data_IF_904827958758
#
_entry.id   IF_904827958758
#
_cell.length_a   1.000
_cell.length_b   1.000
_cell.length_c   1.000
_cell.angle_alpha   90.00
_cell.angle_beta   90.00
_cell.angle_gamma   90.00
#
_symmetry.space_group_name_H-M   'P 1'
#
loop_
_entity.id
_entity.type
_entity.pdbx_description
1 polymer ?
#
# COMPACT_ATOMS: atom_id res chain seq x y z
N UNK A 1 30.18 -9.03 -16.14
CA UNK A 1 29.16 -8.35 -17.62
C UNK A 1 28.08 -7.33 -16.98
N UNK A 2 28.02 -6.10 -17.47
CA UNK A 2 27.33 -4.83 -17.31
C UNK A 2 25.80 -5.27 -17.61
N UNK A 3 25.05 -5.47 -17.05
CA UNK A 3 23.91 -5.89 -17.12
C UNK A 3 23.25 -4.62 -16.93
N UNK A 4 22.55 -4.12 -18.69
CA UNK A 4 21.78 -2.73 -19.11
C UNK A 4 20.51 -3.23 -18.20
N UNK A 5 20.15 -2.15 -17.56
CA UNK A 5 18.77 -1.77 -16.70
C UNK A 5 18.24 -1.87 -18.04
N UNK A 6 17.68 -2.47 -19.01
CA UNK A 6 16.29 -2.52 -19.64
C UNK A 6 14.93 -2.16 -18.93
N UNK A 7 14.38 -1.00 -18.81
CA UNK A 7 12.76 -1.07 -18.69
C UNK A 7 12.43 -2.12 -19.26
N UNK A 8 11.22 -2.77 -18.37
CA UNK A 8 10.85 -3.81 -18.66
C UNK A 8 9.26 -3.93 -19.67
N UNK A 9 9.22 -4.52 -20.54
CA UNK A 9 8.17 -4.18 -22.07
C UNK A 9 6.85 -3.58 -21.42
N UNK A 10 6.61 -4.28 -20.30
CA UNK A 10 5.35 -3.39 -19.72
C UNK A 10 5.53 -1.87 -19.49
N UNK A 11 6.57 -1.50 -18.64
CA UNK A 11 6.66 -0.64 -18.38
C UNK A 11 6.98 0.43 -19.47
N UNK A 12 7.77 0.34 -20.72
CA UNK A 12 8.00 1.02 -21.82
C UNK A 12 6.40 1.38 -22.18
N UNK A 13 5.42 0.33 -22.53
CA UNK A 13 3.74 0.58 -22.81
C UNK A 13 3.30 1.67 -22.24
N UNK A 14 3.29 1.40 -20.34
CA UNK A 14 2.80 2.24 -19.84
C UNK A 14 3.14 3.59 -19.48
N UNK A 15 4.46 3.76 -19.76
CA UNK A 15 5.57 5.10 -20.01
C UNK A 15 4.72 5.76 -21.19
N UNK A 16 4.75 5.23 -22.28
CA UNK A 16 4.00 5.20 -23.51
C UNK A 16 2.40 5.94 -23.66
N UNK A 17 1.79 4.99 -22.98
CA UNK A 17 0.42 5.39 -22.47
C UNK A 17 0.19 6.33 -21.40
N UNK A 18 0.97 6.71 -20.60
CA UNK A 18 1.17 7.67 -19.76
C UNK A 18 1.77 8.99 -20.16
N UNK A 19 2.22 8.89 -21.47
CA UNK A 19 3.13 10.23 -22.04
C UNK A 19 1.89 10.11 -23.56
N UNK A 20 0.86 9.96 -23.59
CA UNK A 20 -0.26 9.58 -24.51
C UNK A 20 -0.87 10.50 -23.32
N UNK A 21 -0.95 10.32 -22.48
CA UNK A 21 -2.33 11.07 -21.70
C UNK A 21 -2.07 12.53 -21.26
N UNK A 22 -0.84 12.39 -21.31
CA UNK A 22 -0.17 13.73 -20.65
C UNK A 22 -0.33 14.54 -22.08
N UNK A 23 0.11 14.56 -23.41
CA UNK A 23 -0.23 15.04 -24.57
C UNK A 23 -1.87 15.23 -24.26
N UNK A 24 -2.63 14.45 -24.43
CA UNK A 24 -4.64 14.83 -24.19
C UNK A 24 -4.50 15.19 -22.94
N UNK A 25 -3.99 16.04 -22.15
CA UNK A 25 -4.56 16.72 -21.00
C UNK A 25 -3.87 17.68 -21.58
N UNK A 26 -2.56 18.15 -22.14
CA UNK A 26 -2.46 19.31 -22.44
C UNK A 26 -3.37 20.07 -23.37
N UNK A 27 -3.90 19.43 -24.72
CA UNK A 27 -4.59 19.65 -25.30
C UNK A 27 -5.99 20.05 -24.91
N UNK A 28 -6.52 18.94 -23.98
CA UNK A 28 -7.72 19.68 -22.65
C UNK A 28 -7.52 20.53 -21.96
N UNK A 29 -6.58 21.74 -22.30
CA UNK A 29 -5.90 22.76 -20.93
C UNK A 29 -6.47 22.49 -19.65
N UNK A 30 -6.08 21.41 -19.47
CA UNK A 30 -6.25 20.51 -17.80
C UNK A 30 -4.97 20.79 -17.23
N UNK A 31 -5.16 21.74 -16.10
CA UNK A 31 -4.10 21.93 -15.07
C UNK A 31 -2.68 21.22 -14.74
N UNK A 32 -1.71 20.94 -15.65
CA UNK A 32 -0.43 20.39 -15.41
C UNK A 32 -0.09 19.85 -13.87
N UNK A 33 0.03 21.36 -12.93
CA UNK A 33 0.53 21.81 -12.01
C UNK A 33 0.10 21.00 -10.49
N UNK A 34 -1.34 20.64 -11.35
CA UNK A 34 -2.63 20.40 -10.18
C UNK A 34 -2.45 18.67 -10.21
N UNK A 35 -2.30 18.32 -11.22
CA UNK A 35 -2.11 16.97 -11.77
C UNK A 35 -0.92 16.51 -10.66
N UNK A 36 0.21 17.15 -11.22
CA UNK A 36 1.46 16.51 -10.58
C UNK A 36 1.41 16.92 -8.79
N UNK A 37 1.13 17.65 -8.58
CA UNK A 37 0.94 18.17 -6.98
C UNK A 37 0.04 16.45 -6.42
N UNK A 38 -1.20 16.31 -6.86
CA UNK A 38 -1.65 15.04 -6.96
C UNK A 38 -1.18 13.79 -6.96
N UNK A 39 -0.47 13.50 -8.03
CA UNK A 39 1.05 12.25 -8.31
C UNK A 39 1.81 12.08 -7.68
N UNK A 40 2.32 12.69 -6.43
CA UNK A 40 3.36 13.23 -5.60
C UNK A 40 2.73 12.87 -4.21
N UNK A 41 1.68 13.42 -4.01
CA UNK A 41 0.60 13.25 -2.64
C UNK A 41 0.27 11.92 -2.59
N UNK A 42 -0.18 11.08 -3.95
CA UNK A 42 -0.52 9.60 -3.90
C UNK A 42 0.51 8.77 -4.16
N UNK A 43 1.09 9.15 -4.62
CA UNK A 43 3.10 8.59 -4.49
C UNK A 43 3.14 7.92 -3.50
N UNK A 44 3.24 9.05 -2.39
CA UNK A 44 3.83 8.75 -1.21
C UNK A 44 2.85 8.10 -0.38
N UNK A 45 1.31 8.54 -0.40
CA UNK A 45 0.13 7.71 0.44
C UNK A 45 -0.08 6.27 -0.14
N UNK A 46 -0.07 5.77 -1.29
CA UNK A 46 0.13 4.37 -1.96
C UNK A 46 1.38 3.74 -1.59
N UNK A 47 2.42 4.76 -1.77
CA UNK A 47 3.63 4.08 -1.76
C UNK A 47 4.35 3.38 -0.72
N UNK A 48 3.54 3.41 0.50
CA UNK A 48 4.33 2.98 1.55
C UNK A 48 2.98 1.72 1.63
N UNK A 49 1.95 1.85 1.28
CA UNK A 49 0.91 0.56 0.90
C UNK A 49 1.48 -1.04 0.26
N UNK A 50 2.40 -0.52 -0.95
CA UNK A 50 3.06 -1.03 -1.84
C UNK A 50 4.13 -1.22 -1.41
N UNK A 51 5.73 -0.53 -0.57
CA UNK A 51 6.48 -0.96 -0.11
C UNK A 51 6.30 -1.92 1.33
N UNK A 52 5.22 -1.98 1.83
CA UNK A 52 4.78 -3.07 2.45
C UNK A 52 4.74 -4.48 2.14
N UNK A 53 4.72 -4.39 0.88
CA UNK A 53 4.61 -6.07 0.08
C UNK A 53 5.92 -6.95 -0.12
N UNK A 54 6.93 -5.62 -0.29
CA UNK A 54 8.55 -6.32 -0.11
C UNK A 54 8.67 -7.54 0.39
N UNK A 55 8.58 -7.52 1.86
CA UNK A 55 8.94 -8.19 3.11
C UNK A 55 8.68 -9.89 2.52
N UNK A 56 7.37 -9.77 2.52
CA UNK A 56 6.49 -10.94 1.89
C UNK A 56 7.23 -11.64 0.57
N UNK A 57 7.14 -10.45 -0.35
CA UNK A 57 7.89 -11.16 -1.90
C UNK A 57 9.48 -11.87 -1.49
N UNK A 58 10.19 -10.97 -0.86
CA UNK A 58 11.72 -11.34 -0.68
C UNK A 58 11.72 -12.70 0.17
N UNK A 59 10.64 -12.88 0.95
CA UNK A 59 10.64 -14.58 1.68
C UNK A 59 9.72 -15.68 0.66
N UNK A 60 9.67 -15.43 -0.41
CA UNK A 60 9.39 -16.31 -1.30
C UNK A 60 8.24 -16.58 -2.04
N UNK A 61 6.83 -15.85 -0.69
CA UNK A 61 5.27 -16.75 -0.23
C UNK A 61 4.61 -15.60 -1.32
N UNK A 62 4.98 -15.34 -2.50
CA UNK A 62 4.24 -14.59 -3.76
C UNK A 62 3.96 -13.18 -3.59
N UNK A 63 2.70 -12.86 -3.88
CA UNK A 63 2.07 -11.35 -4.07
C UNK A 63 0.99 -11.11 -2.47
N UNK A 64 1.22 -10.62 -1.31
CA UNK A 64 0.13 -10.50 -0.46
C UNK A 64 -1.02 -9.81 -0.94
N UNK A 65 -2.12 -10.83 -1.07
CA UNK A 65 -3.80 -10.23 -1.19
C UNK A 65 -3.86 -10.14 0.52
N UNK A 66 -3.45 -10.19 1.61
CA UNK A 66 -3.59 -10.23 2.77
C UNK A 66 -3.13 -9.45 3.11
N UNK A 67 -2.56 -7.87 2.44
CA UNK A 67 -2.38 -6.74 3.27
C UNK A 67 -3.90 -5.99 3.54
N UNK A 68 -5.33 -6.83 3.26
CA UNK A 68 -6.61 -5.73 4.33
C UNK A 68 -5.79 -6.59 6.25
N UNK A 69 -5.18 -7.50 6.16
CA UNK A 69 -5.07 -7.84 7.56
C UNK A 69 -4.33 -6.59 8.11
N UNK A 70 -3.17 -6.23 7.37
CA UNK A 70 -2.08 -5.36 7.76
C UNK A 70 -2.94 -3.84 8.37
N UNK A 71 -3.62 -3.54 7.03
CA UNK A 71 -4.94 -2.39 7.26
C UNK A 71 -5.46 -2.55 8.09
N UNK A 72 -6.14 -3.60 8.73
CA UNK A 72 -7.00 -4.00 10.08
C UNK A 72 -6.15 -3.59 11.54
N UNK A 73 -4.73 -3.79 11.27
CA UNK A 73 -3.90 -3.56 12.41
C UNK A 73 -3.43 -1.82 12.34
N UNK A 74 -3.57 -1.35 11.49
CA UNK A 74 -3.41 0.03 11.15
C UNK A 74 -4.70 0.99 11.39
N UNK A 75 -5.77 0.46 11.08
CA UNK A 75 -7.35 0.67 11.52
C UNK A 75 -7.34 1.12 12.80
N UNK A 76 -6.89 -0.11 13.49
CA UNK A 76 -7.24 -0.17 15.10
C UNK A 76 -6.40 0.87 15.92
N UNK A 77 -5.13 0.97 15.07
CA UNK A 77 -4.39 1.64 15.85
C UNK A 77 -5.00 3.63 15.73
N UNK A 78 -5.33 4.03 14.99
CA UNK A 78 -6.24 4.77 14.27
C UNK A 78 -6.94 5.18 15.32
N UNK A 79 -8.05 4.19 15.38
CA UNK A 79 -9.11 4.18 16.18
C UNK A 79 -9.18 4.64 17.71
N UNK A 80 -7.77 3.95 18.09
CA UNK A 80 -7.48 3.89 19.42
C UNK A 80 -7.47 5.74 19.68
N UNK A 81 -6.13 6.07 19.07
CA UNK A 81 -5.68 7.27 19.29
C UNK A 81 -6.67 8.05 18.89
N UNK A 82 -7.85 8.42 18.00
CA UNK A 82 -8.67 9.04 17.55
C UNK A 82 -9.50 9.00 19.07
N UNK A 83 -9.91 7.97 19.74
CA UNK A 83 -10.73 7.57 20.68
C UNK A 83 -10.38 7.95 22.04
N UNK A 84 -9.19 8.05 21.91
CA UNK A 84 -7.94 9.10 23.04
C UNK A 84 -7.71 10.61 23.11
N UNK A 85 -8.24 11.35 21.66
CA UNK A 85 -8.49 12.80 21.15
C UNK A 85 -7.09 13.43 21.18
N UNK A 86 -6.15 12.28 20.88
CA UNK A 86 -4.62 12.74 20.37
C UNK A 86 -4.87 13.07 18.99
N UNK A 87 -3.90 14.76 19.11
CA UNK A 87 -4.23 15.19 18.13
C UNK A 87 -2.53 16.01 17.41
N UNK A 88 -2.35 16.24 16.05
CA UNK A 88 -1.38 16.94 15.59
C UNK A 88 -0.22 15.68 15.09
N UNK A 89 0.85 16.39 15.10
CA UNK A 89 2.15 15.10 14.83
C UNK A 89 2.17 14.23 15.63
N UNK A 90 1.84 14.54 16.97
CA UNK A 90 2.02 13.12 17.97
C UNK A 90 1.16 12.49 18.27
N UNK A 91 -0.54 12.97 17.63
CA UNK A 91 -1.65 12.24 17.37
C UNK A 91 -0.97 11.33 16.19
N UNK A 92 -0.59 11.41 15.02
CA UNK A 92 -0.16 10.64 14.18
C UNK A 92 1.09 9.40 14.76
N UNK A 93 2.18 9.89 15.45
CA UNK A 93 3.20 9.06 15.77
C UNK A 93 2.68 8.42 16.96
N UNK A 94 1.73 8.34 17.81
CA UNK A 94 1.46 7.73 18.73
C UNK A 94 -0.34 6.74 17.78
N UNK A 95 -0.82 7.11 17.09
CA UNK A 95 -1.74 6.10 15.72
C UNK A 95 -0.38 5.14 15.50
N UNK A 96 0.52 5.07 14.85
CA UNK A 96 2.05 4.19 14.70
C UNK A 96 2.19 3.34 15.56
N UNK A 97 2.58 4.35 16.98
CA UNK A 97 3.05 3.40 18.13
C UNK A 97 2.25 2.55 18.36
N UNK A 98 0.41 2.42 18.22
CA UNK A 98 -0.53 1.35 18.43
C UNK A 98 -0.60 0.43 17.20
N UNK A 99 -0.39 0.86 16.22
CA UNK A 99 -0.78 0.13 15.09
C UNK A 99 0.78 -1.46 15.35
N UNK A 100 1.65 -0.63 16.41
CA UNK A 100 2.72 -2.31 16.39
C UNK A 100 2.34 -3.40 16.66
N UNK A 101 1.77 -3.12 18.09
CA UNK A 101 1.62 -4.09 18.63
C UNK A 101 0.22 -5.13 17.76
N UNK A 102 -0.97 -4.63 17.72
CA UNK A 102 -2.08 -5.14 16.50
C UNK A 102 -1.31 -5.85 15.40
N UNK A 103 -0.92 -5.10 14.54
CA UNK A 103 0.34 -6.00 13.44
C UNK A 103 0.86 -7.06 13.73
N UNK A 104 1.80 -6.89 15.17
CA UNK A 104 2.67 -8.40 15.43
C UNK A 104 1.70 -9.22 15.86
N UNK A 105 0.39 -8.82 16.21
CA UNK A 105 -0.77 -10.19 17.01
C UNK A 105 -1.07 -10.15 15.37
N UNK A 106 -1.70 -9.49 14.51
CA UNK A 106 -2.28 -10.06 13.28
C UNK A 106 -1.61 -11.10 12.47
N UNK A 107 0.07 -10.02 12.52
CA UNK A 107 0.88 -11.10 11.77
C UNK A 107 1.22 -12.20 12.00
N UNK A 108 1.32 -13.10 13.52
CA UNK A 108 1.94 -13.98 14.10
C UNK A 108 0.83 -14.60 13.22
N UNK A 109 -0.52 -14.61 13.31
CA UNK A 109 -1.84 -15.35 13.35
C UNK A 109 -1.51 -15.69 11.62
N UNK A 110 -1.92 -14.28 11.00
CA UNK A 110 -1.99 -14.56 9.38
C UNK A 110 -0.72 -15.39 9.38
N UNK A 111 0.50 -15.21 9.54
CA UNK A 111 2.09 -16.41 9.22
C UNK A 111 1.62 -17.62 9.55
N UNK A 112 0.77 -17.93 10.57
CA UNK A 112 1.15 -19.49 10.98
C UNK A 112 -0.25 -20.18 10.62
N UNK A 113 -1.31 -19.35 9.47
CA UNK A 113 -1.72 -19.96 8.51
C UNK A 113 -1.11 -19.68 7.13
N UNK A 114 -0.31 -18.66 6.99
CA UNK A 114 0.51 -19.13 5.65
C UNK A 114 1.34 -19.72 5.16
N UNK A 115 2.35 -20.28 6.68
CA UNK A 115 2.90 -21.72 6.83
C UNK A 115 2.67 -22.73 6.45
N UNK A 116 1.58 -23.08 6.43
CA UNK A 116 0.05 -24.35 6.46
C UNK A 116 -0.30 -24.56 4.94
N UNK A 117 -0.03 -23.39 4.07
CA UNK A 117 -0.63 -23.44 2.74
C UNK A 117 0.13 -22.92 1.92
N UNK A 118 1.62 -23.41 2.25
CA UNK A 118 2.94 -23.37 1.37
C UNK A 118 2.19 -23.49 -0.23
N UNK A 119 3.07 -22.99 -1.26
CA UNK A 119 2.43 -23.24 -2.67
C UNK A 119 1.10 -22.50 -2.98
N UNK A 120 0.08 -22.16 -2.17
CA UNK A 120 -1.23 -21.78 -2.32
C UNK A 120 -1.25 -20.50 -2.04
N UNK A 121 -0.14 -20.04 -1.15
CA UNK A 121 0.08 -18.62 -0.43
C UNK A 121 -0.82 -17.70 -1.02
N UNK A 122 -0.37 -17.33 -1.79
CA UNK A 122 -1.52 -15.99 -2.62
C UNK A 122 -2.36 -16.55 -2.81
N UNK A 123 -3.30 -17.34 -3.25
CA UNK A 123 -4.75 -17.29 -2.96
C UNK A 123 -5.82 -17.51 -1.83
N UNK A 124 -4.99 -18.33 -0.68
CA UNK A 124 -5.11 -18.55 0.82
C UNK A 124 -4.88 -16.71 1.00
N UNK A 125 -3.77 -15.94 1.17
CA UNK A 125 -3.97 -14.36 1.31
C UNK A 125 -5.01 -13.64 1.44
N UNK A 126 -5.65 -14.18 0.25
CA UNK A 126 -6.81 -13.41 -0.36
C UNK A 126 -8.12 -13.48 0.47
N UNK A 127 -8.09 -15.06 0.83
CA UNK A 127 -9.45 -15.68 1.30
C UNK A 127 -9.14 -15.01 2.84
N UNK A 128 -7.64 -14.98 3.52
CA UNK A 128 -7.53 -14.72 4.91
C UNK A 128 -7.86 -13.12 4.73
N UNK A 129 -7.74 -12.81 4.11
CA UNK A 129 -8.28 -10.71 3.30
C UNK A 129 -9.72 -10.79 4.25
N UNK A 130 -10.49 -11.68 2.98
CA UNK A 130 -11.85 -11.68 3.16
C UNK A 130 -12.21 -11.70 4.67
N UNK A 131 -11.81 -13.03 4.99
CA UNK A 131 -12.53 -13.20 6.21
C UNK A 131 -12.05 -12.63 7.38
N UNK A 132 -11.19 -11.63 7.68
CA UNK A 132 -10.60 -11.00 8.80
C UNK A 132 -11.70 -9.38 8.74
N UNK A 133 -11.60 -9.14 6.99
CA UNK A 133 -12.39 -8.09 7.09
C UNK A 133 -13.76 -8.29 7.40
N UNK A 134 -14.36 -9.50 7.10
CA UNK A 134 -15.70 -9.67 7.60
C UNK A 134 -15.92 -9.70 8.94
N UNK A 135 -15.21 -10.56 9.74
CA UNK A 135 -14.67 -10.39 11.05
C UNK A 135 -14.69 -9.18 11.68
N UNK A 136 -13.58 -8.32 11.68
CA UNK A 136 -13.51 -6.85 11.74
C UNK A 136 -15.05 -5.95 11.78
N UNK A 137 -15.55 -6.27 10.80
CA UNK A 137 -17.17 -5.51 10.88
C UNK A 137 -17.89 -5.78 11.21
N UNK A 138 -18.19 -7.66 12.09
CA UNK A 138 -18.75 -7.62 13.09
C UNK A 138 -17.77 -6.85 14.81
N UNK A 139 -16.66 -6.84 15.05
CA UNK A 139 -16.02 -6.20 15.78
C UNK A 139 -16.80 -4.49 15.64
N UNK A 140 -17.16 -4.03 14.43
CA UNK A 140 -16.81 -2.61 14.17
C UNK A 140 -18.33 -1.94 14.42
N UNK A 141 -19.14 -3.11 14.15
CA UNK A 141 -20.30 -3.33 14.31
C UNK A 141 -20.59 -2.84 16.08
N UNK A 142 -19.94 -3.85 16.98
CA UNK A 142 -20.11 -3.76 18.40
C UNK A 142 -19.17 -3.00 19.36
N UNK A 143 -18.01 -2.49 18.75
CA UNK A 143 -16.96 -2.09 19.11
C UNK A 143 -16.97 -1.04 20.56
N UNK A 144 -17.05 -0.96 21.69
CA UNK A 144 -16.78 0.09 22.28
C UNK A 144 -16.30 1.21 22.57
N UNK A 145 -15.97 2.17 21.65
CA UNK A 145 -15.12 3.37 21.57
C UNK A 145 -16.47 4.36 22.22
N UNK A 146 -16.02 5.09 22.93
CA UNK A 146 -16.69 6.36 24.02
C UNK A 146 -16.57 7.30 22.87
N UNK A 147 -15.79 7.84 21.65
CA UNK A 147 -15.54 8.88 21.05
C UNK A 147 -17.11 9.20 20.01
N UNK A 148 -17.89 9.93 20.46
CA UNK A 148 -18.77 10.20 19.47
C UNK A 148 -18.48 10.84 18.12
N UNK A 149 -17.36 11.74 17.90
CA UNK A 149 -16.99 11.63 16.83
C UNK A 149 -16.62 10.22 15.66
N UNK A 150 -16.61 8.54 15.94
CA UNK A 150 -16.46 7.51 15.82
C UNK A 150 -17.72 7.17 15.53
N UNK A 151 -19.21 7.14 16.27
CA UNK A 151 -20.35 6.52 16.91
C UNK A 151 -21.26 7.01 15.69
N UNK A 152 -22.15 6.23 15.27
CA UNK A 152 -23.55 6.25 14.55
C UNK A 152 -23.87 7.68 15.16
N UNK A 153 -24.69 8.97 14.25
CA UNK A 153 -25.23 10.13 14.73
C UNK A 153 -26.23 9.50 15.25
N UNK A 154 -26.91 8.62 14.68
CA UNK A 154 -28.45 8.01 15.65
C UNK A 154 -28.21 6.56 15.99
N UNK A 155 -28.17 6.44 17.34
CA UNK A 155 -28.28 5.32 17.94
C UNK A 155 -27.25 5.27 19.08
N UNK A 156 -26.27 5.97 18.61
CA UNK A 156 -25.32 6.13 19.34
C UNK A 156 -24.21 4.55 19.90
N UNK A 157 -24.56 3.81 18.82
CA UNK A 157 -24.07 2.59 19.11
C UNK A 157 -23.32 1.77 17.83
N UNK A 158 -22.12 1.43 17.45
CA UNK A 158 -21.93 1.13 16.58
C UNK A 158 -20.86 1.88 15.88
N UNK A 159 -19.33 1.66 15.45
CA UNK A 159 -18.64 2.98 14.33
C UNK A 159 -19.41 3.28 13.37
N UNK A 160 -19.24 4.21 12.69
CA UNK A 160 -19.60 4.95 11.42
C UNK A 160 -18.53 4.05 10.26
N UNK A 161 -19.09 4.39 9.18
CA UNK A 161 -17.75 3.65 8.26
C UNK A 161 -16.86 4.69 7.40
N UNK A 162 -17.18 5.73 7.60
CA UNK A 162 -16.01 6.65 7.57
C UNK A 162 -15.94 8.10 8.61
N UNK A 163 -14.75 7.82 9.20
CA UNK A 163 -14.62 8.90 10.29
C UNK A 163 -13.71 10.17 9.92
N UNK A 164 -13.61 11.11 9.97
CA UNK A 164 -13.14 12.18 9.73
C UNK A 164 -11.92 12.61 10.60
N UNK A 165 -10.60 12.80 10.27
CA UNK A 165 -9.52 13.06 10.84
C UNK A 165 -8.82 14.50 10.92
N UNK A 166 -10.19 14.92 10.41
CA UNK A 166 -10.00 16.89 10.67
C UNK A 166 -9.42 17.49 11.80
N UNK A 167 -10.47 17.14 12.97
CA UNK A 167 -10.32 17.39 14.62
C UNK A 167 -8.75 17.14 14.96
N UNK A 168 -8.61 15.63 14.17
CA UNK A 168 -7.05 14.90 14.91
C UNK A 168 -6.03 15.42 14.03
N UNK A 169 -5.44 14.37 12.83
CA UNK A 169 -4.38 14.30 12.42
C UNK A 169 -4.36 14.83 11.24
N UNK A 170 -5.63 15.35 10.69
CA UNK A 170 -5.58 15.01 8.77
C UNK A 170 -4.46 16.10 8.20
N UNK A 171 -4.10 16.09 7.52
CA UNK A 171 -3.07 16.55 6.31
C UNK A 171 -2.04 17.26 7.42
N UNK A 172 -1.53 16.48 8.67
CA UNK A 172 -0.57 17.43 9.51
C UNK A 172 0.87 16.89 8.60
N UNK A 173 0.69 15.79 8.27
CA UNK A 173 2.25 15.60 7.39
C UNK A 173 1.96 16.13 5.85
N UNK A 174 1.30 16.51 5.76
CA UNK A 174 1.25 17.34 4.36
C UNK A 174 1.81 18.93 4.55
N UNK A 175 1.41 19.28 5.91
CA UNK A 175 1.48 20.86 6.05
C UNK A 175 2.65 21.01 7.01
N UNK A 176 3.36 19.99 7.63
CA UNK A 176 4.96 19.67 7.48
C UNK A 176 6.10 19.97 6.37
N UNK A 177 7.17 20.90 6.68
CA UNK A 177 7.59 21.48 5.83
C UNK A 177 6.94 21.85 4.06
N UNK A 178 5.61 22.00 4.04
CA UNK A 178 5.48 22.60 2.85
C UNK A 178 6.05 23.65 1.97
N UNK A 179 6.65 23.05 0.74
CA UNK A 179 7.51 24.19 0.33
C UNK A 179 6.51 24.94 -0.95
N UNK A 180 5.58 25.79 -0.54
CA UNK A 180 5.46 26.39 -1.70
C UNK A 180 6.09 27.27 -3.02
N UNK A 181 5.93 26.42 -4.18
CA UNK A 181 6.25 26.54 -5.70
C UNK A 181 5.54 26.99 -6.43
N UNK A 182 5.30 28.55 -6.34
CA UNK A 182 3.93 28.54 -7.41
C UNK A 182 2.62 28.17 -7.17
N UNK A 183 2.19 27.35 -7.86
CA UNK A 183 0.39 26.86 -7.40
C UNK A 183 0.54 26.06 -6.70
N UNK A 184 2.32 24.85 -6.59
CA UNK A 184 2.23 23.53 -6.41
C UNK A 184 2.77 23.62 -5.07
N UNK A 185 2.26 23.11 -3.93
CA UNK A 185 2.74 22.63 -2.61
C UNK A 185 2.80 21.27 -2.36
N UNK A 186 4.44 21.85 -2.23
CA UNK A 186 5.16 20.31 -2.40
C UNK A 186 5.11 19.65 -0.63
N UNK A 187 4.71 18.50 -0.48
CA UNK A 187 4.10 18.15 0.92
C UNK A 187 5.44 17.32 1.13
N UNK A 188 6.39 18.00 1.66
CA UNK A 188 7.49 17.83 1.92
C UNK A 188 8.03 16.68 3.30
N UNK A 189 7.13 17.47 4.18
CA UNK A 189 7.20 16.15 5.13
C UNK A 189 6.47 14.61 5.04
N UNK A 190 5.80 14.72 4.05
CA UNK A 190 5.05 12.91 3.72
C UNK A 190 6.06 12.26 2.53
N UNK A 191 6.89 13.05 2.07
CA UNK A 191 8.09 12.47 1.32
C UNK A 191 8.74 12.40 1.52
N UNK A 192 9.40 13.00 2.94
CA UNK A 192 10.60 12.49 3.91
C UNK A 192 10.48 11.26 4.54
N UNK A 193 9.09 11.06 5.04
CA UNK A 193 9.06 9.57 5.85
C UNK A 193 8.57 9.02 5.13
N UNK A 194 8.69 8.78 3.50
CA UNK A 194 8.55 7.98 2.47
C UNK A 194 9.75 7.38 2.26
N UNK A 195 10.79 8.49 2.04
CA UNK A 195 12.42 7.89 1.98
C UNK A 195 12.88 7.48 2.90
N UNK A 196 12.29 7.99 4.59
CA UNK A 196 13.42 7.39 5.67
C UNK A 196 12.53 6.21 5.70
N UNK A 197 11.19 5.69 5.60
CA UNK A 197 10.50 4.05 5.45
C UNK A 197 12.13 3.47 4.76
N UNK A 198 11.74 4.07 3.15
CA UNK A 198 12.25 3.11 2.26
C UNK A 198 13.78 2.75 2.61
N UNK A 199 14.37 3.88 3.36
CA UNK A 199 15.81 3.83 3.68
C UNK A 199 16.35 2.89 5.05
N UNK A 200 14.96 3.07 6.13
CA UNK A 200 15.05 2.10 6.80
C UNK A 200 15.11 0.64 6.28
N UNK A 201 14.29 0.20 5.73
CA UNK A 201 13.36 -1.14 5.00
C UNK A 201 15.02 -1.71 3.91
N UNK A 202 15.58 -0.81 3.28
CA UNK A 202 16.92 -1.00 2.59
C UNK A 202 17.77 -1.53 3.28
N UNK A 203 18.28 -0.59 5.06
CA UNK A 203 19.11 -1.06 5.57
C UNK A 203 18.61 -2.26 6.23
N UNK A 204 17.22 -2.48 6.77
CA UNK A 204 16.89 -4.37 7.30
C UNK A 204 17.12 -5.27 5.85
N UNK A 205 17.05 -5.01 4.80
CA UNK A 205 17.59 -6.25 4.21
C UNK A 205 18.74 -6.21 4.49
N UNK A 206 20.28 -5.42 4.29
CA UNK A 206 21.76 -5.22 4.79
C UNK A 206 21.62 -6.07 5.91
N UNK A 207 21.16 -6.48 7.23
CA UNK A 207 20.90 -6.89 8.56
C UNK A 207 21.09 -8.57 8.38
N UNK A 208 21.57 -9.85 9.24
CA UNK A 208 21.41 -11.03 9.46
C UNK A 208 19.99 -11.26 8.92
N UNK A 209 19.23 -10.65 9.38
CA UNK A 209 17.74 -11.55 9.37
C UNK A 209 17.13 -11.38 7.84
N UNK A 210 17.40 -10.10 7.73
CA UNK A 210 17.05 -9.26 6.07
C UNK A 210 17.69 -10.28 4.90
N UNK A 211 18.81 -10.71 4.76
CA UNK A 211 19.60 -11.59 4.67
C UNK A 211 19.55 -12.81 4.17
N UNK A 212 18.91 -13.52 5.51
CA UNK A 212 18.31 -14.83 5.41
C UNK A 212 16.63 -14.95 4.93
N UNK A 213 16.32 -13.61 5.04
CA UNK A 213 14.60 -13.51 4.16
C UNK A 213 15.37 -14.06 2.46
N UNK A 214 16.24 -13.04 2.14
CA UNK A 214 15.80 -13.14 1.00
C UNK A 214 17.32 -14.08 0.41
N UNK A 215 17.80 -15.02 1.36
CA UNK A 215 18.14 -16.35 1.10
C UNK A 215 17.37 -17.43 0.70
N UNK A 216 16.38 -17.27 1.73
CA UNK A 216 15.23 -18.11 2.02
C UNK A 216 14.09 -17.84 0.44
N UNK A 217 14.17 -16.64 -0.53
CA UNK A 217 12.90 -16.73 -1.09
C UNK A 217 14.09 -17.32 -2.59
N UNK A 218 15.03 -16.69 -2.13
CA UNK A 218 16.12 -17.21 -3.79
C UNK A 218 15.85 -18.71 -3.71
N UNK A 219 16.71 -19.74 -2.34
CA UNK A 219 16.31 -20.86 -2.81
C UNK A 219 16.29 -21.46 -1.42
N UNK A 220 14.48 -22.09 -1.23
CA UNK A 220 14.01 -22.69 0.47
C UNK A 220 15.40 -23.62 0.50
N UNK A 221 15.56 -24.88 -0.29
CA UNK A 221 16.79 -25.91 0.23
C UNK A 221 18.19 -25.43 0.47
N UNK A 222 18.13 -24.36 -0.39
CA UNK A 222 19.72 -23.95 0.47
C UNK A 222 19.94 -23.68 1.52
N UNK A 223 18.69 -22.71 1.92
CA UNK A 223 18.49 -21.82 2.84
C UNK A 223 18.49 -22.98 4.37
N UNK A 224 17.84 -23.52 4.10
CA UNK A 224 17.68 -25.19 5.19
C UNK A 224 18.77 -25.74 5.45
N UNK A 225 19.81 -25.74 4.64
CA UNK A 225 21.13 -27.01 4.61
C UNK A 225 21.96 -25.66 5.19
N UNK A 226 21.63 -24.02 4.77
CA UNK A 226 22.37 -23.07 6.30
C UNK A 226 21.99 -22.96 7.34
N UNK A 227 21.22 -23.94 7.80
CA UNK A 227 20.56 -23.61 9.25
C UNK A 227 19.41 -22.63 9.40
N UNK A 228 19.11 -22.13 8.51
CA UNK A 228 18.04 -21.08 8.04
C UNK A 228 16.53 -21.46 8.36
N UNK A 229 15.97 -21.47 9.81
CA UNK A 229 14.62 -22.06 10.05
C UNK A 229 13.64 -21.13 9.12
N UNK A 230 13.17 -21.95 8.01
CA UNK A 230 11.72 -21.41 7.38
C UNK A 230 10.60 -20.74 7.72
N UNK A 231 9.99 -21.17 8.66
CA UNK A 231 8.94 -20.86 9.49
C UNK A 231 9.20 -19.81 10.16
N UNK A 232 10.40 -19.63 11.00
CA UNK A 232 10.47 -18.28 11.67
C UNK A 232 11.00 -17.39 10.92
N UNK A 233 12.00 -17.72 9.53
CA UNK A 233 12.15 -16.63 8.46
C UNK A 233 10.92 -15.96 8.16
N UNK A 234 9.73 -16.63 7.50
CA UNK A 234 8.76 -16.64 7.31
C UNK A 234 7.88 -15.83 8.19
N UNK A 235 7.26 -15.94 9.21
CA UNK A 235 7.09 -15.32 10.36
C UNK A 235 7.79 -13.83 9.98
N UNK A 236 9.01 -13.40 10.36
CA UNK A 236 9.60 -12.51 10.37
C UNK A 236 9.14 -11.53 9.07
N UNK A 237 9.28 -11.99 8.19
CA UNK A 237 8.79 -11.42 6.94
C UNK A 237 7.29 -10.46 6.95
N UNK A 238 6.75 -11.75 7.32
CA UNK A 238 4.86 -11.35 7.23
C UNK A 238 5.01 -10.41 8.44
N UNK A 239 5.57 -10.94 9.38
CA UNK A 239 5.26 -9.59 10.66
C UNK A 239 5.99 -8.30 9.93
N UNK A 240 6.64 -8.15 9.74
CA UNK A 240 7.74 -7.43 8.93
C UNK A 240 6.52 -6.31 8.01
N UNK A 241 6.11 -7.13 7.15
CA UNK A 241 5.23 -6.10 6.07
C UNK A 241 4.14 -6.06 6.68
N UNK A 242 3.16 -6.66 7.60
CA UNK A 242 2.00 -6.53 8.55
C UNK A 242 2.30 -5.06 9.03
N UNK A 243 3.39 -4.81 9.53
CA UNK A 243 3.53 -3.47 10.18
C UNK A 243 4.16 -2.30 9.51
N UNK A 244 4.68 -2.67 8.07
CA UNK A 244 4.42 -1.72 6.81
C UNK A 244 3.06 -1.76 6.78
N UNK A 245 1.92 -2.31 6.63
CA UNK A 245 0.75 -2.12 5.73
C UNK A 245 0.43 -1.09 6.66
N UNK A 246 0.06 -1.76 7.91
CA UNK A 246 -0.12 -0.63 9.08
C UNK A 246 -0.03 0.75 8.77
N UNK A 247 1.53 0.95 8.88
CA UNK A 247 1.71 2.26 9.05
C UNK A 247 1.54 3.01 6.86
N UNK A 248 1.40 2.15 6.34
CA UNK A 248 0.74 2.70 5.07
C UNK A 248 -0.79 2.94 5.27
N UNK A 249 -1.83 2.44 6.09
CA UNK A 249 -2.93 2.88 5.83
C UNK A 249 -2.79 4.29 6.70
N UNK A 250 -2.20 4.19 7.98
CA UNK A 250 -2.34 5.35 8.78
C UNK A 250 -1.90 6.71 7.82
N UNK A 251 -0.31 6.37 7.28
CA UNK A 251 -0.24 7.24 6.00
C UNK A 251 -1.34 7.99 5.17
N UNK A 252 -2.11 7.05 4.67
CA UNK A 252 -3.59 6.84 3.50
C UNK A 252 -3.90 8.14 3.99
N UNK A 253 -4.84 7.26 5.34
CA UNK A 253 -5.83 8.11 5.89
C UNK A 253 -5.59 9.69 6.51
N UNK A 254 -4.34 9.64 7.02
CA UNK A 254 -4.02 10.96 7.33
C UNK A 254 -3.91 11.84 5.95
N UNK A 255 -3.32 11.37 5.55
CA UNK A 255 -3.00 12.25 3.75
C UNK A 255 -4.77 12.49 3.52
N UNK A 256 -5.56 11.56 3.17
CA UNK A 256 -6.89 11.97 2.60
C UNK A 256 -7.83 12.53 3.43
N UNK A 257 -7.25 12.54 4.77
CA UNK A 257 -8.34 13.08 5.48
C UNK A 257 -9.53 12.30 6.62
N UNK A 258 -9.42 11.51 6.55
CA UNK A 258 -10.36 10.10 7.13
C UNK A 258 -9.94 8.84 7.37
N UNK A 259 -10.89 7.87 8.20
CA UNK A 259 -10.71 6.72 8.40
C UNK A 259 -11.92 6.03 7.65
N UNK A 260 -11.61 5.62 6.52
CA UNK A 260 -12.83 3.99 6.02
C UNK A 260 -12.61 3.16 7.25
N UNK A 261 -13.32 2.64 7.42
CA UNK A 261 -13.96 1.05 8.39
C UNK A 261 -14.67 0.23 7.24
N UNK A 262 -15.12 -0.79 7.79
CA UNK A 262 -15.66 -2.26 7.07
C UNK A 262 -15.03 -2.62 6.04
N UNK A 263 -15.77 -2.59 4.57
CA UNK A 263 -15.12 -3.52 3.64
C UNK A 263 -14.08 -2.67 2.86
N UNK A 264 -13.76 -0.89 3.06
CA UNK A 264 -12.84 -0.23 2.62
C UNK A 264 -11.54 -1.09 2.40
N UNK A 265 -10.83 -1.97 3.49
CA UNK A 265 -9.39 -2.47 3.30
C UNK A 265 -9.34 -3.37 2.24
N UNK A 266 -10.32 -3.92 2.11
CA UNK A 266 -10.49 -5.02 0.50
C UNK A 266 -10.16 -4.06 -0.93
N UNK A 267 -10.61 -2.72 -1.07
CA UNK A 267 -9.94 -2.37 -1.70
C UNK A 267 -8.59 -1.64 -2.07
N UNK A 268 -7.76 -2.27 -1.03
CA UNK A 268 -6.37 -1.07 -0.70
C UNK A 268 -5.30 -2.42 -1.70
N UNK A 269 -5.85 -3.76 -1.56
CA UNK A 269 -4.68 -5.37 -1.90
C UNK A 269 -4.31 -4.88 -2.99
N UNK A 270 -5.44 -4.54 -4.25
CA UNK A 270 -5.15 -4.88 -6.06
C UNK A 270 -4.59 -3.77 -6.09
N UNK A 271 -4.74 -2.56 -5.95
CA UNK A 271 -3.87 -1.75 -6.29
C UNK A 271 -2.60 -1.48 -5.97
N UNK A 272 -2.10 -1.84 -4.64
CA UNK A 272 -0.59 -1.75 -4.44
C UNK A 272 -0.07 -3.15 -4.97
N UNK A 273 -0.48 -4.69 -5.04
CA UNK A 273 -0.28 -5.75 -5.88
C UNK A 273 -0.05 -5.20 -7.92
N UNK A 274 -1.10 -4.40 -8.18
CA UNK A 274 -0.57 -3.94 -9.36
C UNK A 274 0.59 -3.12 -9.50
N UNK A 275 0.53 -2.27 -9.07
CA UNK A 275 1.68 -1.34 -8.36
C UNK A 275 2.74 -2.19 -8.65
N UNK A 276 3.23 -2.49 -7.91
CA UNK A 276 4.25 -3.74 -7.34
C UNK A 276 5.12 -4.18 -8.83
N UNK A 277 3.48 -5.18 -9.13
CA UNK A 277 3.60 -5.95 -10.65
C UNK A 277 4.35 -5.13 -11.68
N UNK A 278 3.76 -3.67 -11.91
CA UNK A 278 4.13 -3.08 -12.77
C UNK A 278 5.49 -2.38 -12.88
N UNK A 279 5.78 -2.41 -11.36
CA UNK A 279 7.17 -2.07 -10.98
C UNK A 279 8.15 -3.04 -11.41
N UNK A 280 7.68 -3.76 -12.32
CA UNK A 280 8.56 -5.28 -12.47
C UNK A 280 9.08 -5.85 -11.11
N UNK A 281 9.06 -5.64 -10.04
CA UNK A 281 9.21 -6.42 -8.85
C UNK A 281 9.67 -8.35 -8.34
N UNK A 282 8.94 -8.48 -9.56
CA UNK A 282 9.36 -10.42 -10.05
C UNK A 282 10.45 -10.31 -9.86
N UNK A 283 11.16 -9.79 -11.30
CA UNK A 283 12.47 -9.77 -11.43
C UNK A 283 13.73 -9.41 -10.15
N UNK A 284 14.29 -9.99 -9.46
CA UNK A 284 14.76 -10.22 -8.20
C UNK A 284 15.96 -8.71 -7.65
N UNK A 285 16.08 -8.12 -8.70
CA UNK A 285 16.75 -6.68 -8.43
C UNK A 285 15.94 -5.47 -8.02
N UNK A 286 16.33 -4.99 -6.51
CA UNK A 286 16.08 -4.02 -6.58
C UNK A 286 14.17 -3.51 -6.15
N UNK A 287 13.88 -4.49 -5.04
CA UNK A 287 12.44 -4.19 -5.75
C UNK A 287 11.97 -2.95 -4.66
N UNK A 288 12.68 -2.32 -3.48
CA UNK A 288 12.43 -1.03 -3.11
C UNK A 288 12.15 0.14 -4.02
N UNK A 289 12.91 -0.06 -5.37
CA UNK A 289 13.26 1.25 -6.78
C UNK A 289 11.98 0.50 -7.65
N UNK A 290 11.37 -0.37 -7.46
CA UNK A 290 10.53 -0.96 -8.17
C UNK A 290 9.09 -0.97 -8.12
N UNK A 291 9.38 -0.84 -6.47
CA UNK A 291 7.75 -0.59 -5.71
C UNK A 291 7.92 1.33 -6.02
N UNK A 292 8.69 1.96 -5.84
CA UNK A 292 8.56 3.42 -5.94
C UNK A 292 8.21 3.44 -7.49
N UNK A 293 8.88 2.91 -8.34
CA UNK A 293 8.38 3.43 -9.96
C UNK A 293 7.05 2.65 -10.50
N UNK A 294 7.29 1.37 -10.08
CA UNK A 294 5.64 0.85 -10.00
C UNK A 294 4.46 1.71 -9.48
N UNK A 295 4.29 2.24 -8.07
CA UNK A 295 3.44 3.21 -7.87
C UNK A 295 3.23 4.70 -8.53
N UNK A 296 5.05 4.87 -8.53
CA UNK A 296 4.52 6.16 -9.82
C UNK A 296 3.72 6.05 -11.05
N UNK A 297 4.27 5.00 -11.39
CA UNK A 297 3.76 4.85 -12.82
C UNK A 297 1.94 4.29 -12.63
N UNK A 298 1.71 3.53 -12.01
CA UNK A 298 -0.20 3.19 -11.20
C UNK A 298 -1.18 4.57 -11.45
N UNK A 299 -0.56 4.92 -10.34
CA UNK A 299 -0.79 5.99 -9.71
C UNK A 299 -1.11 7.77 -10.60
N UNK A 300 -0.09 7.44 -11.82
CA UNK A 300 -0.14 8.71 -12.68
C UNK A 300 -1.42 8.08 -13.62
N UNK A 301 -1.32 6.99 -14.07
CA UNK A 301 -2.33 6.63 -14.71
C UNK A 301 -3.80 6.80 -13.68
N UNK A 302 -3.66 6.87 -12.75
CA UNK A 302 -5.21 6.73 -12.26
C UNK A 302 -5.72 8.27 -11.65
N UNK A 303 -4.33 8.82 -11.50
CA UNK A 303 -4.92 10.64 -11.46
C UNK A 303 -5.59 10.71 -12.85
N UNK A 304 -4.59 11.30 -14.04
CA UNK A 304 -4.62 11.70 -15.20
C UNK A 304 -5.76 11.12 -15.67
N UNK A 305 -6.66 9.73 -15.54
CA UNK A 305 -7.81 8.79 -15.75
C UNK A 305 -8.79 10.00 -16.18
N UNK A 306 -9.13 10.66 -14.44
CA UNK A 306 -9.84 11.03 -14.17
C UNK A 306 -10.81 12.64 -14.69
N UNK A 307 -9.41 13.46 -15.23
CA UNK A 307 -9.84 14.86 -15.43
C UNK A 307 -10.07 14.67 -17.15
N UNK A 308 -9.54 13.95 -17.94
CA UNK A 308 -9.21 13.76 -19.05
C UNK A 308 -10.84 13.00 -19.67
N UNK A 309 -11.04 11.84 -18.91
CA UNK A 309 -12.37 11.34 -18.64
C UNK A 309 -13.62 11.78 -18.54
N UNK A 310 -13.74 13.45 -17.73
CA UNK A 310 -14.60 13.86 -17.21
C UNK A 310 -14.63 15.14 -18.92
N UNK A 311 -13.71 15.77 -19.65
CA UNK A 311 -13.82 16.24 -20.77
C UNK A 311 -14.15 15.44 -22.25
N UNK A 312 -13.96 14.27 -22.09
CA UNK A 312 -13.66 13.23 -23.35
C UNK A 312 -15.43 12.80 -23.46
N UNK A 313 -15.81 12.27 -22.48
CA UNK A 313 -16.26 10.91 -21.63
C UNK A 313 -17.96 11.35 -21.12
N UNK A 314 -19.27 10.86 -21.11
CA UNK A 314 -19.45 10.73 -20.27
C UNK A 314 -19.37 10.82 -18.92
N UNK A 315 -19.33 10.63 -17.51
CA UNK A 315 -18.66 10.85 -15.96
C UNK A 315 -18.99 9.62 -15.52
N UNK A 316 -19.99 8.64 -16.17
CA UNK A 316 -19.95 7.42 -15.67
C UNK A 316 -19.36 6.65 -16.75
N UNK A 317 -18.86 6.88 -17.91
CA UNK A 317 -18.83 6.09 -19.15
C UNK A 317 -17.35 5.87 -18.65
N UNK A 318 -16.70 6.59 -18.25
CA UNK A 318 -14.96 7.49 -18.23
C UNK A 318 -14.31 6.31 -17.01
N UNK A 319 -15.09 6.29 -16.18
CA UNK A 319 -14.53 5.54 -14.59
C UNK A 319 -14.39 3.86 -15.02
N UNK A 320 -15.23 3.19 -15.83
CA UNK A 320 -15.42 1.91 -16.51
C UNK A 320 -14.74 2.04 -17.53
N UNK A 321 -14.23 2.81 -18.31
CA UNK A 321 -12.82 2.61 -19.31
C UNK A 321 -11.55 2.59 -18.58
N UNK A 322 -11.16 3.47 -17.84
CA UNK A 322 -10.33 3.96 -16.86
C UNK A 322 -9.54 1.98 -16.22
N UNK A 323 -11.38 1.31 -15.17
CA UNK A 323 -10.73 0.53 -14.76
C UNK A 323 -10.54 -0.80 -16.08
N UNK A 324 -10.81 -0.88 -16.90
CA UNK A 324 -11.10 -1.50 -18.28
C UNK A 324 -9.66 -1.32 -18.90
N UNK A 325 -9.17 -0.15 -18.92
CA UNK A 325 -7.77 -0.01 -19.66
C UNK A 325 -6.55 -0.56 -18.30
N UNK A 326 -6.84 -0.31 -17.30
CA UNK A 326 -6.04 -0.23 -16.18
C UNK A 326 -5.93 -2.13 -16.06
N UNK A 327 -6.86 -2.32 -16.16
CA UNK A 327 -7.33 -3.96 -15.49
C UNK A 327 -6.73 -4.74 -16.71
N UNK A 328 -6.76 -4.37 -17.89
CA UNK A 328 -6.58 -5.14 -19.64
C UNK A 328 -4.98 -4.73 -19.44
N UNK A 329 -3.77 -3.49 -18.66
CA UNK A 329 -3.09 -3.25 -19.06
C UNK A 329 -2.52 -4.77 -17.64
N UNK A 330 -3.11 -4.43 -16.37
CA UNK A 330 -2.41 -5.24 -15.50
C UNK A 330 -2.19 -6.74 -15.58
N UNK A 331 -3.22 -7.26 -16.49
CA UNK A 331 -3.48 -9.08 -17.43
C UNK A 331 -2.65 -8.67 -18.14
N UNK A 332 -2.46 -8.12 -18.79
CA UNK A 332 -1.20 -7.75 -19.81
C UNK A 332 0.10 -8.26 -19.41
N UNK A 333 0.62 -7.37 -18.16
CA UNK A 333 1.66 -7.34 -17.48
C UNK A 333 1.59 -9.05 -16.68
N UNK A 334 0.71 -9.27 -16.14
CA UNK A 334 0.53 -10.54 -15.49
C UNK A 334 0.99 -11.85 -16.64
N UNK A 335 0.43 -11.77 -17.76
CA UNK A 335 0.58 -12.62 -18.72
C UNK A 335 2.30 -12.70 -19.56
N UNK A 336 2.75 -11.80 -19.80
CA UNK A 336 4.21 -11.55 -20.17
C UNK A 336 5.19 -11.98 -18.98
N UNK A 337 4.65 -11.76 -17.75
CA UNK A 337 5.61 -12.63 -16.77
C UNK A 337 6.00 -13.96 -16.89
N UNK A 338 6.89 -14.93 -17.13
CA UNK A 338 7.58 -16.17 -16.88
C UNK A 338 6.84 -16.50 -15.35
N UNK A 339 6.63 -17.94 -15.39
CA UNK A 339 5.93 -18.12 -13.89
C UNK A 339 7.25 -18.24 -13.31
N UNK A 340 7.24 -17.93 -12.26
CA UNK A 340 8.41 -18.49 -11.17
C UNK A 340 8.73 -19.89 -10.89
N UNK A 341 9.17 -20.90 -11.45
CA UNK A 341 9.34 -22.37 -11.80
C UNK A 341 10.26 -22.44 -10.28
N UNK A 342 9.49 -22.96 -9.35
CA UNK A 342 10.05 -23.20 -8.13
C UNK A 342 11.01 -24.52 -8.36
#
# INVERSE_FOLDING_TARGET
MLTRKRFTLPQIIIAAFIAMMFIAAFYLHIPINIILNDVMVRLVMNGVLVLSLVPIMNAGIGINFGLPVAVMAGLLGMCVAVNFRFNGLTGFFIALGFSIPFSVLFGTVYSYGLNRVKGREEIASAFIGFSVVSAMNIFWATAPFSNPVMLWPIGGKGMRPTITLEPFFAKTLNRIFAIPIGECIIPAGMILLFVVLCLLLSIFFKTKIGKAITALGENEIYAVINGISVGKTRACAIILSTILGGFGIIVYAQSYGFIELYDAPLLVAFPAAASILIGGAIIKSNRILQAIVGTLLFQTIYILSSPIANELLLPESAEILRMFIANAVILYALTTQRPMIR
#
